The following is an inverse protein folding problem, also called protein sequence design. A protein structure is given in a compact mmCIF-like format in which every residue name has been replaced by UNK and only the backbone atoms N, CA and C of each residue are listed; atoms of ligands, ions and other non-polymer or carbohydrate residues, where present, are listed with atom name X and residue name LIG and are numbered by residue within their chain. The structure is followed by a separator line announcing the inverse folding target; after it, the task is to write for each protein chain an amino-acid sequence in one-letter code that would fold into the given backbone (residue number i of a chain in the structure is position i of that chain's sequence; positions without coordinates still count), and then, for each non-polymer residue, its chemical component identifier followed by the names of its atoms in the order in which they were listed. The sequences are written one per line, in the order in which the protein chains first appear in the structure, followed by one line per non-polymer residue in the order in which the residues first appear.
data_IF_684062759398
#
_entry.id   IF_684062759398
#
_cell.length_a   1.000
_cell.length_b   1.000
_cell.length_c   1.000
_cell.angle_alpha   90.00
_cell.angle_beta   90.00
_cell.angle_gamma   90.00
#
_symmetry.space_group_name_H-M   'P 1'
#
loop_
_entity.id
_entity.type
_entity.pdbx_description
1 polymer ?
#
# COMPACT_ATOMS: atom_id res chain seq x y z
N UNK A 1 39.05 -37.55 43.28
CA UNK A 1 39.15 -36.84 42.15
C UNK A 1 37.79 -37.22 41.22
N UNK A 2 36.85 -36.30 41.40
CA UNK A 2 35.75 -36.90 40.44
C UNK A 2 36.12 -37.13 39.03
N UNK A 3 35.69 -38.10 38.73
CA UNK A 3 36.12 -38.75 37.28
C UNK A 3 35.22 -38.11 36.39
N UNK A 4 36.15 -37.56 34.98
CA UNK A 4 35.14 -37.29 33.97
C UNK A 4 33.65 -37.55 33.55
N UNK A 5 33.56 -38.71 33.74
CA UNK A 5 32.52 -39.94 33.84
C UNK A 5 31.24 -39.13 34.74
N UNK A 6 31.63 -38.97 35.93
CA UNK A 6 30.66 -38.05 36.80
C UNK A 6 30.13 -37.03 37.00
N UNK A 7 31.06 -36.21 36.81
CA UNK A 7 30.83 -34.87 35.48
C UNK A 7 29.48 -34.83 34.34
N UNK A 8 30.16 -35.82 33.62
CA UNK A 8 28.79 -36.16 32.79
C UNK A 8 27.40 -36.36 32.99
N UNK A 9 27.84 -37.58 34.07
CA UNK A 9 26.29 -38.20 34.63
C UNK A 9 25.51 -37.13 35.45
N UNK A 10 26.08 -36.46 35.39
CA UNK A 10 25.51 -35.37 36.18
C UNK A 10 24.93 -33.59 35.45
N UNK A 11 25.41 -34.22 34.51
CA UNK A 11 25.52 -32.87 33.22
C UNK A 11 24.07 -33.63 32.38
N UNK A 12 23.93 -34.60 32.64
CA UNK A 12 22.70 -35.15 31.81
C UNK A 12 21.70 -35.49 32.96
N UNK A 13 21.75 -35.84 33.91
CA UNK A 13 20.39 -35.55 35.02
C UNK A 13 20.00 -34.30 35.09
N UNK A 14 20.94 -33.26 35.10
CA UNK A 14 20.34 -31.74 35.16
C UNK A 14 19.45 -31.27 33.87
N UNK A 15 19.99 -31.73 32.88
CA UNK A 15 19.25 -31.47 31.42
C UNK A 15 18.10 -32.27 31.29
N UNK A 16 17.86 -33.67 31.86
CA UNK A 16 16.62 -34.27 32.13
C UNK A 16 15.51 -33.72 33.10
N UNK A 17 16.20 -33.25 34.08
CA UNK A 17 15.36 -32.62 35.06
C UNK A 17 14.75 -31.16 34.34
N UNK A 18 15.46 -30.54 33.67
CA UNK A 18 15.02 -29.08 33.20
C UNK A 18 14.04 -29.66 31.89
N UNK A 19 14.11 -30.75 31.16
CA UNK A 19 13.10 -30.74 30.63
C UNK A 19 12.18 -31.27 30.87
N UNK A 20 11.35 -32.36 31.80
CA UNK A 20 11.01 -32.42 32.49
C UNK A 20 10.02 -31.07 33.06
N UNK A 21 10.95 -30.70 34.02
CA UNK A 21 10.05 -29.09 33.79
C UNK A 21 9.44 -28.25 32.46
N UNK A 22 10.27 -28.43 31.99
CA UNK A 22 9.92 -27.16 30.72
C UNK A 22 8.26 -28.35 30.16
N UNK A 23 8.45 -29.37 30.34
CA UNK A 23 7.13 -30.59 29.20
C UNK A 23 6.40 -30.10 30.19
N UNK A 24 6.10 -29.87 31.57
CA UNK A 24 5.08 -29.73 32.89
C UNK A 24 4.47 -28.38 32.40
N UNK A 25 5.28 -27.42 32.44
CA UNK A 25 4.71 -26.27 32.14
C UNK A 25 3.87 -25.97 30.67
N UNK A 26 2.52 -25.98 30.86
CA UNK A 26 1.32 -25.87 30.08
C UNK A 26 1.36 -23.97 29.19
N UNK A 27 2.64 -23.83 29.20
CA UNK A 27 3.06 -21.95 28.80
C UNK A 27 2.05 -21.94 27.32
N UNK A 28 2.42 -23.00 26.34
CA UNK A 28 1.73 -22.51 24.96
C UNK A 28 -0.11 -22.72 25.95
N UNK A 29 -0.60 -23.20 26.44
CA UNK A 29 -2.08 -23.15 27.02
C UNK A 29 -2.30 -21.61 27.84
N UNK A 30 -1.44 -21.30 28.52
CA UNK A 30 -1.32 -20.16 28.99
C UNK A 30 -1.56 -18.80 28.53
N UNK A 31 -0.34 -19.06 27.40
CA UNK A 31 0.02 -18.07 26.66
C UNK A 31 -1.54 -17.91 25.47
N UNK A 32 -2.16 -18.96 25.00
CA UNK A 32 -3.18 -18.68 24.44
C UNK A 32 -4.37 -18.09 24.82
N UNK A 33 -4.54 -18.50 26.35
CA UNK A 33 -5.61 -18.10 27.54
C UNK A 33 -5.15 -16.17 27.09
N UNK A 34 -4.48 -16.35 27.40
CA UNK A 34 -3.89 -14.75 27.57
C UNK A 34 -3.96 -13.80 26.52
N UNK A 35 -3.73 -14.16 25.54
CA UNK A 35 -3.95 -13.66 23.87
C UNK A 35 -5.73 -13.71 23.83
N UNK A 36 -6.51 -14.78 24.02
CA UNK A 36 -7.88 -14.58 24.23
C UNK A 36 -8.71 -13.50 24.88
N UNK A 37 -8.22 -13.68 26.14
CA UNK A 37 -8.16 -12.22 27.10
C UNK A 37 -8.13 -10.97 26.38
N UNK A 38 -7.11 -10.61 25.89
CA UNK A 38 -6.47 -9.62 25.14
C UNK A 38 -7.57 -8.95 24.09
N UNK A 39 -7.46 -10.14 23.09
CA UNK A 39 -8.49 -9.83 22.13
C UNK A 39 -10.02 -9.42 22.41
N UNK A 40 -10.32 -10.25 23.44
CA UNK A 40 -11.80 -10.05 23.85
C UNK A 40 -11.73 -8.41 24.61
N UNK A 41 -10.93 -8.21 25.46
CA UNK A 41 -10.89 -6.48 26.01
C UNK A 41 -10.57 -5.74 24.68
N UNK A 42 -9.56 -5.86 23.83
CA UNK A 42 -9.35 -4.86 22.31
C UNK A 42 -11.13 -5.08 21.95
N UNK A 43 -11.88 -6.08 22.03
CA UNK A 43 -13.41 -6.25 21.22
C UNK A 43 -14.11 -5.22 21.73
N UNK A 44 -14.15 -5.44 23.44
CA UNK A 44 -15.50 -4.79 23.87
C UNK A 44 -14.90 -2.90 24.18
N UNK A 45 -13.43 -2.88 24.04
CA UNK A 45 -13.32 -1.51 23.82
C UNK A 45 -13.92 -0.85 22.64
N UNK A 46 -13.89 -1.64 21.61
CA UNK A 46 -14.21 -0.86 20.24
C UNK A 46 -15.51 -0.90 20.11
N UNK A 47 -16.37 -2.25 20.42
CA UNK A 47 -17.43 -1.98 20.85
C UNK A 47 -18.25 -0.94 21.64
N UNK A 48 -17.49 0.03 22.41
CA UNK A 48 -18.19 1.24 23.56
C UNK A 48 -17.92 2.17 22.48
N UNK A 49 -16.88 2.40 21.93
CA UNK A 49 -16.07 3.65 20.80
C UNK A 49 -17.32 3.94 19.60
N UNK A 50 -17.97 2.83 19.40
CA UNK A 50 -19.21 2.81 18.58
C UNK A 50 -20.58 3.10 19.04
N UNK A 51 -20.95 1.95 20.04
CA UNK A 51 -21.91 2.78 21.06
C UNK A 51 -21.91 4.43 21.28
N UNK A 52 -21.06 4.94 21.97
CA UNK A 52 -20.97 6.07 21.65
C UNK A 52 -21.49 7.53 20.35
N UNK A 53 -20.13 6.94 19.25
CA UNK A 53 -20.74 7.25 18.27
C UNK A 53 -21.81 7.15 17.34
N UNK A 54 -22.22 6.51 17.37
CA UNK A 54 -23.75 6.22 16.79
C UNK A 54 -25.14 6.99 17.76
N UNK A 55 -24.68 7.90 18.68
CA UNK A 55 -25.37 8.24 19.16
C UNK A 55 -25.60 10.06 18.13
N UNK A 56 -24.38 10.57 18.70
CA UNK A 56 -24.19 11.72 18.15
C UNK A 56 -24.09 11.62 16.50
N UNK A 57 -24.17 10.65 15.48
CA UNK A 57 -24.10 10.62 14.39
C UNK A 57 -25.73 10.00 13.99
N UNK A 58 -26.49 9.59 14.96
CA UNK A 58 -27.45 9.91 14.26
C UNK A 58 -28.82 11.14 14.15
N UNK A 59 -28.29 11.70 15.83
CA UNK A 59 -28.31 13.42 16.06
C UNK A 59 -28.22 13.95 14.91
N UNK A 60 -27.00 13.72 14.04
CA UNK A 60 -26.36 14.56 13.05
C UNK A 60 -26.85 13.88 11.87
N UNK A 61 -27.56 12.89 11.82
CA UNK A 61 -27.89 11.90 10.63
C UNK A 61 -29.66 12.39 10.06
N UNK A 62 -29.88 12.79 11.56
CA UNK A 62 -31.09 13.14 11.71
C UNK A 62 -31.71 15.02 11.26
N UNK A 63 -30.73 15.65 11.84
CA UNK A 63 -29.98 16.91 11.35
C UNK A 63 -30.27 16.97 9.81
N UNK A 64 -29.29 16.46 8.92
CA UNK A 64 -28.85 16.01 8.14
C UNK A 64 -30.44 15.84 7.26
N UNK A 65 -31.06 15.03 7.71
CA UNK A 65 -32.12 14.34 7.02
C UNK A 65 -33.35 15.60 6.91
N UNK A 66 -33.10 16.19 7.57
CA UNK A 66 -34.28 17.62 7.57
C UNK A 66 -33.43 18.74 6.69
N UNK A 67 -32.66 18.42 6.86
CA UNK A 67 -31.63 20.01 6.02
C UNK A 67 -31.62 19.52 4.15
N UNK A 68 -32.06 18.08 3.93
CA UNK A 68 -31.96 17.48 2.58
C UNK A 68 -33.52 17.97 1.82
N UNK A 69 -34.15 18.81 2.64
CA UNK A 69 -34.87 19.61 1.52
C UNK A 69 -34.09 20.70 1.02
N UNK A 70 -33.50 20.29 0.36
CA UNK A 70 -32.27 21.70 -0.75
C UNK A 70 -33.68 23.21 -0.89
N UNK A 71 -32.53 24.15 -0.34
CA UNK A 71 -32.64 25.19 -0.89
C UNK A 71 -33.30 26.33 -0.17
N UNK A 72 -33.53 26.04 0.50
CA UNK A 72 -34.20 27.38 1.76
C UNK A 72 -33.30 28.07 3.01
N UNK A 73 -31.91 28.47 2.05
CA UNK A 73 -31.45 29.14 2.70
C UNK A 73 -29.82 29.84 2.15
N UNK A 74 -29.73 30.75 2.16
CA UNK A 74 -28.58 31.78 1.46
C UNK A 74 -27.37 30.89 0.71
N UNK A 75 -26.69 29.91 1.78
CA UNK A 75 -25.68 29.24 1.38
C UNK A 75 -25.62 27.98 1.00
N UNK A 76 -25.57 27.76 -0.42
CA UNK A 76 -25.25 26.86 -2.00
C UNK A 76 -24.58 25.96 -1.01
N UNK A 77 -24.19 24.65 -1.50
CA UNK A 77 -23.89 23.69 -1.26
C UNK A 77 -24.20 22.62 -0.82
N UNK A 78 -24.00 20.92 -0.99
CA UNK A 78 -24.36 20.12 -0.79
C UNK A 78 -23.20 19.73 0.70
N UNK A 79 -22.20 19.74 1.07
CA UNK A 79 -21.63 19.83 2.08
C UNK A 79 -21.85 20.74 3.63
N UNK A 80 -21.24 19.39 4.31
CA UNK A 80 -22.12 19.92 5.91
C UNK A 80 -22.15 21.08 6.41
N UNK A 81 -20.94 22.09 6.01
CA UNK A 81 -20.93 23.27 6.10
C UNK A 81 -21.77 23.91 5.94
N UNK A 82 -22.35 24.10 4.40
CA UNK A 82 -23.26 24.89 3.96
C UNK A 82 -24.68 24.75 4.56
N UNK A 83 -24.86 23.30 5.27
CA UNK A 83 -26.34 22.61 5.80
C UNK A 83 -26.00 23.04 7.12
N UNK A 84 -24.90 23.16 8.09
CA UNK A 84 -25.03 23.91 9.49
C UNK A 84 -25.07 25.34 8.94
N UNK A 85 -24.74 25.79 8.08
CA UNK A 85 -24.67 27.12 8.16
C UNK A 85 -25.97 27.62 7.84
N UNK A 86 -27.07 26.66 6.95
CA UNK A 86 -28.21 27.50 6.45
C UNK A 86 -29.35 26.83 7.85
N UNK A 87 -28.67 26.34 8.98
CA UNK A 87 -29.28 25.67 10.03
C UNK A 87 -29.07 26.66 10.69
N UNK A 88 -28.24 27.07 11.32
CA UNK A 88 -27.94 28.26 12.11
C UNK A 88 -28.80 29.74 11.41
N UNK A 89 -28.52 30.10 10.14
CA UNK A 89 -29.49 31.17 9.62
C UNK A 89 -30.97 30.98 10.14
N UNK A 90 -31.43 29.85 10.17
CA UNK A 90 -32.67 29.89 10.36
C UNK A 90 -33.13 29.70 11.70
N UNK A 91 -32.37 29.11 12.69
CA UNK A 91 -32.52 29.51 13.93
C UNK A 91 -32.54 30.88 14.30
N UNK A 92 -31.32 31.32 14.26
CA UNK A 92 -30.91 32.92 14.18
C UNK A 92 -32.15 34.03 13.65
N UNK A 93 -31.83 34.03 11.96
CA UNK A 93 -32.83 34.62 11.69
C UNK A 93 -34.81 34.87 11.35
N UNK A 94 -34.60 33.18 11.23
CA UNK A 94 -36.04 32.53 11.23
C UNK A 94 -36.95 32.79 12.75
N UNK A 95 -35.78 32.72 14.17
CA UNK A 95 -36.32 33.01 14.92
C UNK A 95 -36.23 34.72 15.51
N UNK A 96 -36.09 35.18 14.50
CA UNK A 96 -36.18 37.09 15.31
C UNK A 96 -34.67 37.51 15.90
N UNK A 97 -33.51 36.64 15.91
CA UNK A 97 -33.06 36.96 17.15
C UNK A 97 -31.54 37.91 16.14
N UNK A 98 -31.90 37.73 14.89
CA UNK A 98 -30.61 38.42 14.18
C UNK A 98 -31.67 38.95 12.59
N UNK A 99 -30.83 40.44 12.69
CA UNK A 99 -31.10 40.50 10.96
C UNK A 99 -30.14 39.57 10.05
N UNK A 100 -30.88 39.10 8.96
CA UNK A 100 -30.11 38.71 7.59
C UNK A 100 -28.57 39.13 7.55
N UNK A 101 -28.32 40.32 6.94
CA UNK A 101 -27.21 41.50 7.14
C UNK A 101 -26.51 40.87 8.26
N UNK A 102 -26.66 41.17 10.06
CA UNK A 102 -25.75 40.97 10.77
C UNK A 102 -25.05 39.56 10.97
N UNK A 103 -26.29 38.59 10.18
CA UNK A 103 -25.90 37.30 9.94
C UNK A 103 -25.23 36.81 9.45
N UNK A 104 -24.71 37.65 8.21
CA UNK A 104 -24.25 37.72 6.79
C UNK A 104 -22.88 37.81 6.85
N UNK A 105 -23.19 39.44 8.02
CA UNK A 105 -21.43 39.71 8.34
C UNK A 105 -21.12 39.19 9.81
N UNK A 106 -21.89 38.38 10.32
CA UNK A 106 -20.80 37.68 11.67
C UNK A 106 -20.41 36.08 10.97
N UNK A 107 -21.37 35.36 10.00
CA UNK A 107 -20.30 33.99 9.11
C UNK A 107 -19.39 34.82 8.24
N UNK A 108 -19.21 36.14 7.39
CA UNK A 108 -18.25 36.76 6.83
C UNK A 108 -16.73 36.79 7.76
N UNK A 109 -17.08 37.26 8.91
CA UNK A 109 -16.12 37.44 10.05
C UNK A 109 -14.94 36.58 10.63
N UNK A 110 -16.28 35.22 10.82
CA UNK A 110 -15.59 34.04 11.42
C UNK A 110 -15.16 33.48 10.29
N UNK A 111 -15.55 33.37 9.06
CA UNK A 111 -14.94 33.02 7.74
C UNK A 111 -13.57 33.45 7.58
N UNK A 112 -13.82 34.68 7.46
CA UNK A 112 -11.97 35.68 7.07
C UNK A 112 -11.39 35.30 7.95
N UNK A 113 -11.50 34.99 9.28
CA UNK A 113 -10.33 34.97 10.29
C UNK A 113 -10.30 33.09 9.91
N UNK A 114 -10.67 32.32 9.62
CA UNK A 114 -10.77 30.83 9.67
C UNK A 114 -9.49 30.56 8.49
N UNK A 115 -8.45 29.86 8.67
CA UNK A 115 -7.48 29.08 7.48
C UNK A 115 -7.87 27.87 6.68
N UNK A 116 -8.37 28.03 5.94
CA UNK A 116 -8.80 27.52 4.58
C UNK A 116 -7.60 26.15 4.18
N UNK A 117 -8.11 25.14 4.54
CA UNK A 117 -6.96 23.52 3.45
C UNK A 117 -7.92 23.31 2.35
N UNK A 118 -7.36 23.19 1.45
CA UNK A 118 -7.85 22.62 0.17
C UNK A 118 -6.66 21.42 0.30
N UNK A 119 -7.04 20.33 -0.04
CA UNK A 119 -6.14 18.86 0.20
C UNK A 119 -6.90 18.93 -2.00
N UNK A 120 -5.80 19.15 -2.56
CA UNK A 120 -5.43 18.31 -3.80
C UNK A 120 -4.87 17.12 -3.92
N UNK A 121 -4.86 16.35 -5.37
CA UNK A 121 -4.17 15.64 -5.77
C UNK A 121 -2.47 15.64 -5.32
N UNK A 122 -1.89 16.61 -5.28
CA UNK A 122 -0.37 16.92 -5.42
C UNK A 122 -0.13 17.60 -3.92
N UNK A 123 -0.98 17.96 -3.08
CA UNK A 123 -0.91 18.15 -1.80
C UNK A 123 -1.68 19.23 -1.14
N UNK A 124 -1.65 19.52 0.26
CA UNK A 124 -2.76 20.35 0.72
C UNK A 124 -1.78 21.85 0.57
N UNK A 125 -2.65 22.29 -0.04
CA UNK A 125 -2.84 24.12 0.35
C UNK A 125 -3.45 24.22 1.65
N UNK A 126 -2.64 25.37 2.27
CA UNK A 126 -3.01 26.00 3.54
C UNK A 126 -3.26 27.40 3.18
N UNK A 127 -4.22 28.26 3.18
CA UNK A 127 -4.66 29.58 2.58
C UNK A 127 -5.00 29.83 4.28
N UNK A 128 -4.14 30.98 4.79
CA UNK A 128 -4.12 31.57 6.35
C UNK A 128 -5.06 32.59 5.98
N UNK A 129 -5.99 32.31 6.93
CA UNK A 129 -7.09 33.57 7.14
C UNK A 129 -6.38 34.54 7.10
N UNK A 130 -7.37 35.55 7.13
CA UNK A 130 -7.36 36.99 6.90
C UNK A 130 -6.79 37.54 8.20
N UNK A 131 -5.45 38.02 8.76
CA UNK A 131 -5.35 38.33 10.46
C UNK A 131 -6.33 39.57 10.30
N UNK A 132 -6.96 40.12 10.88
CA UNK A 132 -8.02 41.36 11.07
C UNK A 132 -7.34 42.29 11.67
N UNK A 133 -6.50 41.44 12.66
CA UNK A 133 -5.71 42.54 14.36
C UNK A 133 -5.12 43.26 13.71
N UNK A 134 -4.19 43.21 12.73
CA UNK A 134 -3.32 44.22 12.43
C UNK A 134 -3.41 45.49 11.13
N UNK A 135 -3.82 46.31 10.96
CA UNK A 135 -4.46 47.45 9.97
C UNK A 135 -3.67 47.80 9.12
N UNK A 136 -2.68 46.52 8.39
CA UNK A 136 -1.51 46.59 7.18
C UNK A 136 -1.73 45.34 6.92
N UNK A 137 -2.81 44.93 6.64
CA UNK A 137 -3.30 43.24 6.25
C UNK A 137 -1.87 42.60 5.41
N UNK A 138 -1.03 42.26 5.68
CA UNK A 138 -0.28 41.03 4.83
C UNK A 138 -0.83 39.89 4.41
N UNK A 139 -1.41 39.28 3.29
CA UNK A 139 -1.81 38.01 3.09
C UNK A 139 -0.83 36.79 3.68
N UNK A 140 -0.44 36.23 4.04
CA UNK A 140 0.42 35.05 4.11
C UNK A 140 0.27 34.56 2.94
N UNK A 141 1.78 34.16 2.67
CA UNK A 141 2.04 32.72 1.25
C UNK A 141 1.05 31.69 1.87
N UNK A 142 0.17 31.20 1.10
CA UNK A 142 -0.45 29.84 1.36
C UNK A 142 0.71 28.95 0.82
N UNK A 143 1.12 28.28 2.45
CA UNK A 143 1.51 26.78 2.73
C UNK A 143 0.83 26.00 2.07
N UNK A 144 2.36 25.53 1.18
CA UNK A 144 2.03 24.06 0.18
C UNK A 144 2.72 23.17 1.04
N UNK A 145 2.02 21.90 1.68
CA UNK A 145 2.16 20.88 2.44
C UNK A 145 2.13 19.64 1.67
N UNK A 146 3.33 18.99 1.19
CA UNK A 146 2.98 18.10 0.12
C UNK A 146 2.23 17.12 0.85
N UNK A 147 1.28 15.77 0.10
CA UNK A 147 0.60 14.86 1.16
C UNK A 147 1.84 13.90 1.14
N UNK A 148 1.85 12.83 2.37
CA UNK A 148 2.51 11.90 2.36
C UNK A 148 2.35 10.97 1.43
N UNK A 149 2.93 10.01 0.54
CA UNK A 149 2.75 9.12 0.08
C UNK A 149 2.21 8.56 0.53
N UNK A 150 0.62 7.93 0.03
CA UNK A 150 -0.08 7.10 -0.05
C UNK A 150 0.88 5.32 0.35
N UNK A 151 0.03 4.47 0.93
CA UNK A 151 0.32 3.29 1.12
C UNK A 151 0.81 2.40 0.04
N UNK A 152 -0.28 2.55 -1.16
CA UNK A 152 0.15 1.96 -2.69
C UNK A 152 1.46 2.82 -3.62
N UNK A 153 1.65 4.06 -2.84
CA UNK A 153 2.95 4.83 -3.00
C UNK A 153 4.12 3.90 -2.99
N UNK A 154 4.23 4.12 -1.44
CA UNK A 154 5.41 3.43 -0.44
C UNK A 154 5.20 1.85 -0.91
N UNK A 155 4.69 1.09 -1.31
CA UNK A 155 4.49 -0.59 -1.41
C UNK A 155 5.46 -0.37 -3.01
N UNK A 156 4.55 0.49 -4.07
CA UNK A 156 5.52 0.63 -5.10
C UNK A 156 6.55 0.90 -5.25
N UNK A 157 7.33 2.30 -4.99
CA UNK A 157 8.48 2.67 -4.38
C UNK A 157 9.33 1.46 -3.89
N UNK A 158 8.72 0.72 -2.97
CA UNK A 158 9.80 -0.32 -2.47
C UNK A 158 10.06 -1.45 -3.53
N UNK A 159 8.69 -1.49 -3.86
CA UNK A 159 8.60 -2.49 -5.10
C UNK A 159 9.68 -2.34 -6.27
N UNK A 160 9.75 -1.10 -6.67
CA UNK A 160 10.64 -0.87 -7.81
C UNK A 160 12.31 -1.05 -7.05
N UNK A 161 12.31 -0.46 -5.84
CA UNK A 161 13.31 -0.44 -5.00
C UNK A 161 14.38 -1.51 -4.91
N UNK A 162 13.56 -2.86 -4.77
CA UNK A 162 13.95 -4.72 -4.82
C UNK A 162 13.93 -5.14 -5.77
N UNK A 163 13.42 -4.49 -6.90
CA UNK A 163 13.80 -4.82 -8.48
C UNK A 163 14.95 -4.69 -8.95
N UNK A 164 15.69 -3.70 -8.93
CA UNK A 164 16.55 -3.15 -8.45
C UNK A 164 17.89 -3.77 -7.71
N UNK A 165 17.57 -3.79 -6.32
CA UNK A 165 18.69 -4.49 -5.95
C UNK A 165 18.90 -5.89 -6.30
N UNK A 166 17.60 -6.64 -6.18
CA UNK A 166 17.42 -7.77 -6.83
C UNK A 166 18.29 -7.65 -8.10
N UNK A 167 18.11 -7.27 -9.23
CA UNK A 167 19.05 -7.33 -10.46
C UNK A 167 20.52 -6.89 -10.06
N UNK A 168 20.65 -6.09 -9.41
CA UNK A 168 22.19 -5.93 -9.30
C UNK A 168 22.92 -7.04 -8.40
N UNK A 169 21.74 -7.66 -7.74
CA UNK A 169 23.02 -8.92 -7.07
C UNK A 169 22.76 -10.07 -7.60
N UNK A 170 22.65 -10.09 -8.96
CA UNK A 170 22.15 -11.20 -9.50
C UNK A 170 22.88 -10.74 -11.12
N UNK A 171 23.24 -9.75 -11.44
CA UNK A 171 23.91 -9.62 -12.39
C UNK A 171 25.04 -10.18 -12.87
N UNK A 172 25.73 -10.53 -11.78
CA UNK A 172 27.43 -10.97 -11.92
C UNK A 172 27.74 -12.21 -11.81
N UNK A 173 26.26 -13.37 -12.06
CA UNK A 173 26.68 -14.25 -11.40
C UNK A 173 26.46 -15.45 -13.17
N UNK A 174 27.30 -15.77 -14.17
CA UNK A 174 26.71 -16.72 -14.83
C UNK A 174 27.09 -18.18 -14.04
N UNK A 175 25.78 -19.11 -14.41
CA UNK A 175 25.92 -20.28 -13.88
C UNK A 175 27.14 -21.07 -14.53
N UNK A 176 27.98 -22.02 -13.61
CA UNK A 176 28.94 -22.80 -14.12
C UNK A 176 27.82 -24.10 -15.08
N UNK A 177 29.00 -24.27 -15.87
CA UNK A 177 28.51 -25.90 -16.39
C UNK A 177 27.91 -26.93 -15.67
N UNK A 178 29.13 -26.96 -14.24
CA UNK A 178 28.97 -28.21 -13.52
C UNK A 178 27.30 -27.82 -13.01
N UNK A 179 27.50 -26.30 -12.30
CA UNK A 179 26.05 -26.57 -12.41
C UNK A 179 25.05 -26.74 -12.33
N UNK A 180 25.09 -26.06 -13.71
CA UNK A 180 24.11 -26.32 -15.21
C UNK A 180 23.55 -27.86 -15.44
N UNK A 181 24.93 -28.22 -15.29
CA UNK A 181 24.41 -29.72 -15.53
C UNK A 181 23.55 -30.85 -13.99
N UNK A 182 24.38 -30.50 -12.80
CA UNK A 182 23.68 -30.61 -12.20
C UNK A 182 22.03 -30.53 -11.80
N UNK A 183 21.81 -29.28 -11.89
CA UNK A 183 20.13 -28.57 -11.84
C UNK A 183 19.48 -29.87 -13.16
N UNK A 184 20.40 -29.97 -14.38
CA UNK A 184 19.18 -31.12 -15.36
C UNK A 184 19.34 -32.27 -14.95
N UNK A 185 20.43 -33.00 -15.00
CA UNK A 185 20.82 -34.17 -14.58
C UNK A 185 20.49 -35.05 -13.62
N UNK A 186 20.99 -34.58 -12.17
CA UNK A 186 20.98 -35.12 -10.71
C UNK A 186 19.67 -34.96 -10.45
N UNK A 187 19.75 -35.89 -9.78
CA UNK A 187 18.13 -36.59 -9.20
C UNK A 187 18.08 -36.16 -8.22
N UNK A 188 16.69 -35.72 -8.09
CA UNK A 188 15.86 -34.60 -7.21
C UNK A 188 17.07 -34.67 -5.74
N UNK A 189 16.93 -35.94 -4.96
CA UNK A 189 17.86 -35.74 -3.57
C UNK A 189 19.06 -35.48 -3.95
N UNK A 190 20.12 -34.89 -4.84
CA UNK A 190 21.39 -34.56 -5.34
C UNK A 190 21.67 -33.69 -5.80
N UNK A 191 20.43 -32.98 -6.41
CA UNK A 191 20.33 -31.31 -7.10
C UNK A 191 20.56 -30.25 -6.09
N UNK A 192 20.66 -30.25 -4.53
CA UNK A 192 21.21 -29.35 -3.23
C UNK A 192 22.21 -29.68 -3.20
N UNK A 193 22.94 -31.17 -3.49
CA UNK A 193 24.47 -31.13 -3.05
C UNK A 193 25.67 -30.51 -4.29
N UNK A 194 25.08 -30.85 -5.41
CA UNK A 194 25.47 -30.63 -6.64
C UNK A 194 25.59 -29.02 -6.83
N UNK A 195 24.84 -28.23 -6.39
CA UNK A 195 24.76 -26.74 -6.54
C UNK A 195 25.31 -26.13 -5.39
N UNK A 196 26.38 -25.25 -5.96
CA UNK A 196 27.13 -24.06 -5.33
C UNK A 196 25.92 -23.47 -4.43
N UNK A 197 26.16 -22.81 -2.60
CA UNK A 197 25.32 -21.88 -2.05
C UNK A 197 25.23 -20.44 -3.33
N UNK A 198 26.21 -20.27 -3.48
CA UNK A 198 25.94 -18.99 -3.97
C UNK A 198 25.25 -19.35 -5.57
N UNK A 199 25.07 -20.29 -6.36
CA UNK A 199 24.16 -20.25 -7.17
C UNK A 199 23.09 -20.75 -6.80
N UNK A 200 22.25 -21.14 -5.62
CA UNK A 200 20.87 -21.10 -4.89
C UNK A 200 20.36 -19.57 -4.52
N UNK A 201 21.52 -19.08 -3.84
CA UNK A 201 21.21 -17.57 -3.46
C UNK A 201 21.08 -16.80 -4.76
N UNK A 202 21.48 -16.90 -5.56
CA UNK A 202 21.23 -16.04 -7.01
C UNK A 202 20.04 -16.72 -7.92
N UNK A 203 20.06 -18.01 -7.69
CA UNK A 203 18.30 -18.79 -7.99
C UNK A 203 17.36 -17.95 -7.29
N UNK A 204 17.05 -18.21 -6.20
CA UNK A 204 16.30 -17.60 -5.58
C UNK A 204 16.14 -16.19 -5.55
N UNK A 205 17.02 -15.17 -5.82
CA UNK A 205 16.81 -13.55 -6.06
C UNK A 205 16.52 -13.76 -7.65
N UNK A 206 16.80 -14.78 -8.58
CA UNK A 206 15.98 -14.54 -9.26
C UNK A 206 14.95 -14.68 -10.06
N UNK A 207 14.02 -15.58 -9.45
CA UNK A 207 13.11 -16.27 -8.80
C UNK A 207 11.98 -14.93 -7.91
N UNK A 208 12.81 -14.32 -6.86
CA UNK A 208 12.27 -13.15 -6.62
C UNK A 208 11.88 -11.97 -7.09
N UNK A 209 12.93 -11.65 -8.44
CA UNK A 209 12.99 -10.52 -9.28
C UNK A 209 11.30 -10.93 -10.40
N UNK A 210 11.77 -12.25 -10.59
CA UNK A 210 10.48 -12.80 -11.51
C UNK A 210 9.53 -12.36 -10.98
N UNK A 211 9.06 -12.88 -10.15
CA UNK A 211 7.75 -12.49 -9.54
C UNK A 211 7.56 -11.22 -8.79
N UNK A 212 8.23 -10.30 -8.70
CA UNK A 212 7.92 -9.25 -8.46
C UNK A 212 7.60 -8.21 -9.43
N UNK A 213 8.47 -8.72 -10.70
CA UNK A 213 7.98 -8.07 -12.25
C UNK A 213 6.53 -8.51 -12.81
N UNK A 214 6.48 -9.76 -12.38
CA UNK A 214 4.90 -10.14 -12.80
C UNK A 214 3.78 -9.78 -11.58
N UNK A 215 4.10 -9.17 -10.73
CA UNK A 215 3.47 -8.97 -9.68
C UNK A 215 2.97 -7.61 -10.10
N UNK A 216 3.74 -6.33 -10.51
CA UNK A 216 3.82 -5.61 -10.73
C UNK A 216 2.95 -5.24 -12.29
N UNK A 217 3.26 -5.83 -13.45
CA UNK A 217 2.61 -6.35 -14.44
C UNK A 217 1.20 -6.37 -14.54
N UNK A 218 1.12 -7.67 -13.89
CA UNK A 218 -0.65 -8.28 -13.52
C UNK A 218 -1.39 -7.82 -12.24
N UNK A 219 -0.79 -6.64 -11.75
CA UNK A 219 -1.39 -6.54 -10.06
C UNK A 219 -1.86 -7.40 -9.46
N UNK A 220 -1.64 -8.81 -9.44
CA UNK A 220 -2.40 -9.99 -8.40
C UNK A 220 -1.15 -10.98 -8.19
N UNK A 221 -1.50 -12.04 -7.41
CA UNK A 221 -0.77 -12.88 -7.26
C UNK A 221 0.12 -13.05 -8.08
N UNK A 222 1.55 -13.78 -8.50
CA UNK A 222 2.49 -14.27 -9.66
C UNK A 222 1.77 -15.13 -9.82
N UNK A 223 1.67 -16.21 -10.53
CA UNK A 223 1.34 -17.71 -10.43
C UNK A 223 3.03 -18.16 -11.02
N UNK A 224 3.17 -19.64 -10.72
CA UNK A 224 4.34 -20.15 -10.59
C UNK A 224 5.03 -20.65 -12.01
N UNK A 225 4.06 -20.58 -13.16
CA UNK A 225 4.40 -20.80 -14.49
C UNK A 225 4.79 -19.29 -15.15
N UNK A 226 3.78 -17.93 -14.54
CA UNK A 226 4.22 -17.01 -14.75
C UNK A 226 5.82 -16.40 -14.48
N UNK A 227 6.07 -16.82 -13.13
CA UNK A 227 7.60 -16.96 -12.52
C UNK A 227 8.67 -17.12 -13.53
N UNK A 228 8.12 -18.61 -13.94
CA UNK A 228 9.11 -19.49 -14.02
C UNK A 228 9.33 -19.14 -15.82
N UNK A 229 8.21 -18.32 -16.62
CA UNK A 229 8.50 -17.89 -18.12
C UNK A 229 9.21 -16.21 -17.89
N UNK A 230 9.01 -15.69 -17.10
CA UNK A 230 9.92 -14.60 -16.62
C UNK A 230 11.35 -15.18 -16.44
N UNK A 231 11.41 -15.66 -15.84
CA UNK A 231 12.78 -16.60 -14.98
C UNK A 231 13.71 -16.77 -16.99
N UNK A 232 13.04 -17.77 -17.37
CA UNK A 232 13.75 -18.16 -18.74
C UNK A 232 14.02 -16.94 -19.82
N UNK A 233 13.19 -16.13 -19.53
CA UNK A 233 13.14 -14.75 -20.67
C UNK A 233 14.17 -13.83 -20.22
N UNK A 234 14.42 -13.82 -19.01
CA UNK A 234 14.95 -13.00 -18.29
C UNK A 234 16.93 -13.48 -17.64
N UNK A 235 17.08 -14.45 -17.62
CA UNK A 235 17.93 -14.77 -16.69
C UNK A 235 18.60 -15.75 -17.47
N UNK A 236 19.87 -15.93 -17.51
CA UNK A 236 20.39 -16.75 -18.06
C UNK A 236 20.35 -18.56 -17.97
N UNK A 237 20.50 -19.11 -19.25
CA UNK A 237 19.71 -21.05 -18.80
C UNK A 237 21.27 -21.03 -19.07
N UNK A 238 21.30 -22.56 -18.59
CA UNK A 238 22.30 -23.59 -18.92
C UNK A 238 22.37 -23.69 -20.89
N UNK A 239 23.43 -23.27 -20.76
CA UNK A 239 23.52 -23.61 -22.77
C UNK A 239 23.11 -22.19 -23.44
N UNK A 240 23.17 -21.20 -22.65
CA UNK A 240 23.05 -19.67 -23.58
C UNK A 240 24.13 -19.19 -23.55
N UNK A 241 24.67 -19.14 -25.05
CA UNK A 241 25.64 -18.25 -25.28
C UNK A 241 26.20 -16.52 -25.36
N UNK A 242 27.25 -16.25 -25.35
CA UNK A 242 27.19 -14.57 -24.50
C UNK A 242 26.44 -13.82 -25.32
N UNK A 243 25.60 -13.65 -26.27
CA UNK A 243 25.17 -13.00 -26.52
C UNK A 243 23.68 -13.26 -26.02
N UNK A 244 23.04 -14.26 -25.82
CA UNK A 244 22.15 -14.09 -25.27
C UNK A 244 22.15 -13.97 -23.83
N UNK A 245 23.28 -14.46 -23.35
CA UNK A 245 23.28 -13.57 -21.83
C UNK A 245 23.44 -11.86 -21.75
N UNK A 246 23.84 -10.99 -22.81
CA UNK A 246 23.66 -10.19 -22.66
C UNK A 246 22.20 -9.67 -23.42
N UNK A 247 21.61 -10.18 -24.25
CA UNK A 247 20.50 -9.87 -24.51
C UNK A 247 19.59 -10.02 -23.44
N UNK A 248 19.76 -11.02 -22.90
CA UNK A 248 18.37 -11.25 -21.60
C UNK A 248 18.92 -9.91 -20.64
N UNK A 249 20.14 -9.51 -20.21
CA UNK A 249 20.61 -8.50 -19.38
C UNK A 249 20.33 -6.63 -19.66
N UNK A 250 20.21 -6.59 -21.49
CA UNK A 250 19.34 -5.63 -21.74
C UNK A 250 17.80 -6.02 -21.59
N UNK A 251 17.05 -7.25 -21.90
CA UNK A 251 16.11 -7.44 -21.43
C UNK A 251 15.60 -7.17 -19.81
N UNK A 252 16.24 -7.30 -19.11
CA UNK A 252 15.90 -6.86 -17.75
C UNK A 252 16.11 -5.69 -17.43
N UNK A 253 17.36 -4.51 -17.80
CA UNK A 253 16.99 -3.72 -17.84
C UNK A 253 15.64 -2.95 -18.36
N UNK A 254 15.48 -2.96 -19.68
CA UNK A 254 14.52 -2.48 -20.39
C UNK A 254 13.30 -2.80 -19.29
N UNK A 255 12.87 -4.22 -18.79
CA UNK A 255 11.64 -4.23 -18.09
C UNK A 255 11.66 -3.61 -17.04
N UNK A 256 12.68 -3.43 -16.24
CA UNK A 256 12.85 -2.45 -14.86
C UNK A 256 12.33 -0.88 -15.03
N UNK A 257 13.03 -0.48 -16.27
CA UNK A 257 12.67 0.83 -16.76
C UNK A 257 11.53 1.17 -17.68
N UNK A 258 10.79 -0.31 -17.69
CA UNK A 258 9.29 -0.36 -18.06
C UNK A 258 8.73 0.03 -16.84
N UNK A 259 9.25 -0.98 -15.74
CA UNK A 259 8.37 -1.56 -14.94
C UNK A 259 8.30 0.09 -13.98
N UNK A 260 9.76 1.03 -13.78
CA UNK A 260 9.63 2.03 -13.26
C UNK A 260 8.77 3.35 -13.48
N UNK A 261 8.58 3.15 -15.09
CA UNK A 261 7.85 4.20 -15.84
C UNK A 261 6.24 3.89 -15.47
N UNK A 262 5.66 2.67 -15.71
CA UNK A 262 4.38 2.45 -15.16
C UNK A 262 4.27 2.78 -14.18
N UNK A 263 4.96 2.88 -13.09
CA UNK A 263 4.85 3.09 -11.70
C UNK A 263 4.91 4.68 -11.50
N UNK A 264 5.61 5.46 -12.38
CA UNK A 264 5.39 7.44 -11.91
C UNK A 264 4.76 7.25 -12.87
N UNK A 265 3.64 7.17 -13.89
CA UNK A 265 2.54 7.34 -14.56
C UNK A 265 1.68 7.10 -13.68
N UNK A 266 1.44 6.26 -12.68
CA UNK A 266 0.69 6.13 -11.70
C UNK A 266 0.61 7.20 -10.37
N UNK A 267 1.60 7.72 -9.71
CA UNK A 267 2.19 8.52 -9.01
C UNK A 267 1.91 9.78 -9.99
N UNK A 268 2.08 10.00 -11.13
CA UNK A 268 1.78 10.96 -11.36
C UNK A 268 0.98 12.07 -11.92
N UNK A 269 -0.45 11.28 -11.70
CA UNK A 269 -1.39 12.35 -12.17
C UNK A 269 -2.96 11.56 -12.34
N UNK A 270 -3.92 12.13 -11.46
CA UNK A 270 -5.33 12.26 -11.59
C UNK A 270 -5.70 11.18 -12.38
N UNK A 271 -6.43 10.26 -12.27
CA UNK A 271 -6.82 8.84 -12.85
C UNK A 271 -7.53 9.11 -13.72
N UNK A 272 -7.59 8.84 -14.94
CA UNK A 272 -7.99 9.42 -16.62
C UNK A 272 -9.39 9.77 -16.11
N UNK A 273 -10.23 10.52 -15.99
CA UNK A 273 -11.67 10.95 -15.34
C UNK A 273 -12.49 9.81 -15.84
N UNK A 274 -12.82 9.58 -15.20
CA UNK A 274 -14.27 8.30 -15.20
C UNK A 274 -15.52 8.95 -16.26
N UNK A 275 -14.79 9.23 -17.89
CA UNK A 275 -15.59 9.58 -18.54
C UNK A 275 -15.62 9.11 -19.93
N UNK A 276 -14.93 8.30 -20.02
CA UNK A 276 -14.97 7.28 -21.84
C UNK A 276 -14.16 5.79 -21.14
N UNK A 277 -15.31 4.49 -21.14
CA UNK A 277 -14.63 3.49 -21.39
C UNK A 277 -13.80 3.64 -22.28
N UNK A 278 -12.85 2.75 -22.58
CA UNK A 278 -11.64 2.51 -24.05
C UNK A 278 -12.89 2.29 -24.61
N UNK A 279 -12.63 2.64 -25.92
CA UNK A 279 -13.61 2.30 -26.79
C UNK A 279 -13.53 0.78 -27.26
N UNK A 280 -15.04 0.21 -27.02
CA UNK A 280 -15.04 -0.87 -27.05
C UNK A 280 -14.30 -1.79 -28.29
N UNK A 281 -13.16 -2.68 -28.17
CA UNK A 281 -12.63 -2.98 -28.45
C UNK A 281 -13.75 -3.97 -29.56
N UNK A 282 -13.45 -3.27 -31.22
CA UNK A 282 -14.05 -3.18 -32.48
C UNK A 282 -14.06 -4.92 -32.69
N UNK A 283 -14.48 -5.91 -31.86
CA UNK A 283 -14.18 -7.49 -32.93
C UNK A 283 -14.67 -7.79 -33.87
N UNK A 284 -13.68 -7.14 -34.73
CA UNK A 284 -13.76 -7.09 -35.89
C UNK A 284 -14.06 -8.92 -36.24
N UNK A 285 -15.25 -9.02 -36.72
CA UNK A 285 -15.64 -10.65 -37.04
C UNK A 285 -14.96 -10.48 -38.09
N UNK A 286 -13.89 -12.02 -38.51
CA UNK A 286 -13.30 -12.59 -39.32
C UNK A 286 -13.75 -12.65 -40.73
N UNK A 287 -15.28 -11.75 -41.02
CA UNK A 287 -16.14 -11.47 -42.66
C UNK A 287 -15.70 -10.11 -42.84
N UNK A 288 -15.42 -9.01 -42.55
CA UNK A 288 -15.34 -7.97 -42.66
C UNK A 288 -13.94 -7.14 -43.28
N UNK A 289 -13.27 -7.80 -43.39
CA UNK A 289 -11.86 -7.74 -44.69
C UNK A 289 -13.01 -8.28 -46.10
N UNK A 290 -12.41 -7.03 -47.00
CA UNK A 290 -13.10 -6.79 -48.28
C UNK A 290 -11.90 -7.87 -49.26
N UNK A 291 -12.75 -8.91 -49.96
CA UNK A 291 -12.00 -9.29 -51.11
C UNK A 291 -11.35 -8.43 -51.85
N UNK A 292 -10.07 -8.90 -51.93
CA UNK A 292 -9.20 -8.91 -52.64
C UNK A 292 -8.39 -7.00 -52.94
N UNK A 293 -6.62 -7.58 -52.52
CA UNK A 293 -5.94 -6.44 -53.16
C UNK A 293 -4.85 -7.58 -53.21
#
# INVERSE_FOLDING_TARGET
MDTLAEREKHILAQADALNAILSQTNIPQAAQAAEMRSREQAASRLARQRAGQSRDDLLLAEALRRSRDKGAGPFKGTGMEAQMLNEAYRQSVGGGQMSHDDFMRDVASQRLGRQTTVATPEGTYITPGYDTSFMGGRRGTPDFVPKPPTEGEKRGQYTTSNLRQLNNAASEMVPSITDAAAEQYAPEFLKGYFTSDEYKAMNNRAREWAATLVFMRSGATARKDEVDAAMQNFWPQPGDGPQDVQRKAQMREEAMATAEAAYAQRQGGTPPGTGQPPPAKRVIKFGDLPPGS
#
